data_IF_911903799819
#
_entry.id   IF_911903799819
#
_cell.length_a   1.000
_cell.length_b   1.000
_cell.length_c   1.000
_cell.angle_alpha   90.00
_cell.angle_beta   90.00
_cell.angle_gamma   90.00
#
_symmetry.space_group_name_H-M   'P 1'
#
loop_
_entity.id
_entity.type
_entity.pdbx_description
1 polymer ?
#
# COMPACT_ATOMS: atom_id res chain seq x y z
N UNK A 1 9.25 23.04 -0.12
CA UNK A 1 8.43 22.19 -0.95
C UNK A 1 7.99 23.03 -1.81
N UNK A 2 7.76 24.27 -1.27
CA UNK A 2 6.48 25.09 -2.14
C UNK A 2 7.79 25.88 -3.12
N UNK A 3 8.55 26.31 -2.71
CA UNK A 3 9.66 26.44 -3.84
C UNK A 3 10.33 25.55 -4.57
N UNK A 4 10.31 24.39 -4.30
CA UNK A 4 10.54 23.28 -5.08
C UNK A 4 9.69 22.89 -6.15
N UNK A 5 8.36 23.40 -5.61
CA UNK A 5 7.17 23.44 -7.04
C UNK A 5 7.45 24.42 -8.20
N UNK A 6 7.32 25.46 -7.55
CA UNK A 6 7.89 26.79 -8.53
C UNK A 6 8.80 26.33 -9.24
N UNK A 7 9.99 25.42 -8.87
CA UNK A 7 11.12 25.35 -9.64
C UNK A 7 11.04 24.42 -10.96
N UNK A 8 9.96 23.98 -10.68
CA UNK A 8 9.24 22.94 -11.99
C UNK A 8 8.17 23.45 -12.72
N UNK A 9 7.43 24.26 -12.02
CA UNK A 9 6.76 24.72 -12.58
C UNK A 9 7.31 25.77 -13.77
N UNK A 10 8.60 26.19 -13.39
CA UNK A 10 9.28 27.14 -14.24
C UNK A 10 10.11 26.52 -14.93
N UNK A 11 10.30 25.01 -15.10
CA UNK A 11 11.30 24.99 -15.91
C UNK A 11 12.85 24.59 -15.54
N UNK A 12 12.90 24.69 -14.34
CA UNK A 12 14.49 25.05 -13.54
C UNK A 12 14.71 26.41 -13.29
N UNK A 13 13.80 27.29 -13.40
CA UNK A 13 13.49 28.40 -13.05
C UNK A 13 13.21 29.16 -11.99
N UNK A 14 13.89 30.12 -10.58
CA UNK A 14 13.18 30.71 -9.65
C UNK A 14 13.28 32.00 -9.39
N UNK A 15 12.39 32.83 -9.25
CA UNK A 15 12.78 34.58 -9.08
C UNK A 15 13.75 34.83 -10.59
N UNK A 16 13.71 34.18 -11.55
CA UNK A 16 14.54 34.70 -12.55
C UNK A 16 15.58 34.36 -12.85
N UNK A 17 16.32 33.38 -12.10
CA UNK A 17 17.51 32.54 -12.15
C UNK A 17 17.05 31.32 -12.23
N UNK A 18 17.99 30.81 -13.12
CA UNK A 18 18.57 29.72 -13.64
C UNK A 18 18.77 28.85 -13.14
N UNK A 19 18.51 27.64 -12.12
CA UNK A 19 18.94 26.77 -11.16
C UNK A 19 19.41 25.20 -11.80
N UNK A 20 18.57 25.27 -12.80
CA UNK A 20 18.63 24.11 -13.46
C UNK A 20 18.20 24.76 -15.12
N UNK A 21 19.58 24.28 -16.03
CA UNK A 21 18.97 25.37 -17.36
C UNK A 21 18.05 23.83 -18.10
N UNK A 22 17.08 24.53 -19.55
CA UNK A 22 16.53 23.98 -19.72
C UNK A 22 16.38 22.87 -20.25
N UNK A 23 17.70 21.98 -20.46
CA UNK A 23 18.21 20.70 -21.16
C UNK A 23 18.48 19.99 -20.03
N UNK A 24 19.00 20.04 -19.02
CA UNK A 24 19.24 19.41 -17.68
C UNK A 24 17.40 18.92 -17.00
N UNK A 25 17.04 20.17 -17.16
CA UNK A 25 15.41 20.05 -16.56
C UNK A 25 15.04 18.96 -17.65
N UNK A 26 14.69 19.34 -18.75
CA UNK A 26 13.99 18.54 -19.50
C UNK A 26 14.79 16.89 -19.98
N UNK A 27 16.10 17.00 -19.59
CA UNK A 27 16.30 15.17 -18.88
C UNK A 27 15.74 14.65 -17.88
N UNK A 28 15.83 15.49 -16.80
CA UNK A 28 15.30 15.02 -15.50
C UNK A 28 13.69 14.74 -15.65
N UNK A 29 12.85 15.23 -16.32
CA UNK A 29 11.60 15.19 -16.47
C UNK A 29 11.30 14.13 -17.88
N UNK A 30 12.02 13.63 -18.64
CA UNK A 30 12.11 12.79 -19.98
C UNK A 30 11.74 11.36 -19.05
N UNK A 31 10.84 10.18 -20.06
CA UNK A 31 11.34 8.98 -19.44
C UNK A 31 12.42 8.41 -19.63
N UNK A 32 12.79 7.74 -18.38
CA UNK A 32 14.53 6.74 -18.90
C UNK A 32 13.67 5.49 -18.24
N UNK A 33 12.95 5.14 -17.89
CA UNK A 33 13.15 3.90 -17.37
C UNK A 33 11.03 3.24 -16.90
N UNK A 34 10.77 2.34 -17.78
CA UNK A 34 9.22 1.77 -17.30
C UNK A 34 9.49 1.15 -16.17
N UNK A 35 8.74 1.09 -14.88
CA UNK A 35 8.47 -0.05 -14.14
C UNK A 35 7.77 -1.31 -14.17
N UNK A 36 8.42 -2.55 -13.24
CA UNK A 36 7.23 -4.07 -14.06
C UNK A 36 5.96 -3.60 -13.68
N UNK A 37 5.35 -2.16 -13.08
CA UNK A 37 4.22 -2.27 -12.51
C UNK A 37 3.08 -1.43 -13.52
N UNK A 38 3.80 -0.86 -14.61
CA UNK A 38 3.74 -0.08 -16.12
C UNK A 38 4.07 1.81 -15.51
N UNK A 39 4.47 1.94 -14.93
CA UNK A 39 5.12 3.32 -14.71
C UNK A 39 5.90 3.76 -15.57
N UNK A 40 5.68 5.12 -15.57
CA UNK A 40 7.46 5.85 -16.17
C UNK A 40 8.01 6.92 -15.15
N UNK A 41 9.59 6.97 -15.32
CA UNK A 41 10.72 7.15 -14.51
C UNK A 41 11.49 8.48 -14.95
N UNK A 42 11.04 9.27 -14.64
CA UNK A 42 12.47 10.03 -14.94
C UNK A 42 13.94 10.01 -14.21
N UNK A 43 14.52 11.21 -14.15
CA UNK A 43 15.52 10.94 -13.40
C UNK A 43 15.22 11.32 -11.53
N UNK A 44 14.55 10.46 -10.72
CA UNK A 44 14.44 10.55 -9.56
C UNK A 44 12.97 11.00 -9.46
N UNK A 45 12.12 10.57 -10.51
CA UNK A 45 10.84 11.27 -10.36
C UNK A 45 9.83 10.39 -11.28
N UNK A 46 8.65 10.11 -10.77
CA UNK A 46 7.72 9.49 -11.22
C UNK A 46 7.01 10.58 -12.12
N UNK A 47 6.62 10.06 -13.64
CA UNK A 47 5.90 10.64 -15.29
C UNK A 47 4.25 9.79 -14.72
N UNK A 48 3.44 10.29 -14.42
CA UNK A 48 2.06 9.91 -14.31
C UNK A 48 1.04 10.74 -15.07
N UNK A 49 -0.19 10.16 -15.29
CA UNK A 49 -1.37 10.71 -15.39
C UNK A 49 -2.30 10.44 -14.19
N UNK A 50 -2.99 11.59 -13.89
CA UNK A 50 -3.68 12.03 -12.88
C UNK A 50 -5.06 13.12 -13.32
N UNK A 51 -6.25 12.65 -13.41
CA UNK A 51 -7.40 13.09 -14.25
C UNK A 51 -7.12 13.75 -15.69
N UNK A 52 -6.38 12.71 -16.62
CA UNK A 52 -6.03 12.84 -17.55
C UNK A 52 -5.11 13.77 -17.83
N UNK A 53 -4.56 14.37 -16.84
CA UNK A 53 -3.76 15.45 -17.05
C UNK A 53 -2.44 15.01 -16.49
N UNK A 54 -0.84 14.98 -17.59
CA UNK A 54 0.34 14.56 -16.87
C UNK A 54 0.54 14.88 -15.89
N UNK A 55 1.41 14.03 -14.35
CA UNK A 55 2.23 14.70 -13.29
C UNK A 55 3.43 13.98 -13.54
N UNK A 56 4.47 15.18 -12.80
CA UNK A 56 5.60 14.66 -12.03
C UNK A 56 5.44 14.86 -10.64
N UNK A 57 5.59 13.44 -9.83
CA UNK A 57 5.72 13.13 -8.53
C UNK A 57 6.53 12.22 -8.03
N UNK A 58 6.61 12.61 -6.37
CA UNK A 58 7.42 11.92 -5.96
C UNK A 58 6.79 11.73 -4.42
N UNK A 59 7.10 10.39 -4.03
CA UNK A 59 6.71 10.19 -2.24
C UNK A 59 7.84 10.30 -1.69
N UNK A 60 7.68 10.44 -0.51
CA UNK A 60 8.48 10.59 0.73
C UNK A 60 8.04 10.00 2.21
N UNK A 61 8.93 8.66 2.46
CA UNK A 61 8.79 7.92 3.81
C UNK A 61 9.94 7.94 4.41
N UNK A 62 9.69 8.11 6.17
CA UNK A 62 10.05 7.90 7.32
C UNK A 62 9.72 7.19 8.41
N UNK A 63 10.41 6.91 9.48
CA UNK A 63 9.41 6.13 10.80
C UNK A 63 9.08 7.26 10.75
N UNK A 64 7.38 7.39 11.44
CA UNK A 64 6.44 8.46 11.71
C UNK A 64 6.12 9.90 10.79
N UNK A 65 6.67 9.81 9.73
CA UNK A 65 6.42 11.22 8.83
C UNK A 65 5.89 10.25 7.21
N UNK A 66 4.84 10.89 6.42
CA UNK A 66 4.62 10.43 5.19
C UNK A 66 4.76 11.65 4.03
N UNK A 67 4.60 12.10 2.87
CA UNK A 67 5.28 13.10 2.31
C UNK A 67 4.56 12.97 0.92
N UNK A 68 4.39 13.68 -0.33
CA UNK A 68 3.75 13.53 -1.55
C UNK A 68 3.88 14.90 -2.29
N UNK A 69 4.11 14.62 -3.46
CA UNK A 69 4.14 16.06 -4.11
C UNK A 69 3.45 15.62 -5.68
N UNK A 70 2.67 16.30 -6.09
CA UNK A 70 2.44 16.48 -7.62
C UNK A 70 2.42 17.81 -8.05
N UNK A 71 3.14 17.64 -9.50
CA UNK A 71 3.20 18.92 -10.16
C UNK A 71 2.49 18.41 -11.14
N UNK A 72 1.40 19.73 -12.02
CA UNK A 72 1.16 19.72 -13.53
C UNK A 72 1.74 20.67 -13.88
N UNK A 73 2.86 19.83 -14.42
CA UNK A 73 3.08 21.38 -15.67
C UNK A 73 2.36 21.51 -16.85
N UNK A 74 1.33 21.46 -16.94
CA UNK A 74 0.41 21.92 -18.30
C UNK A 74 -0.50 23.14 -17.13
N UNK A 75 -0.82 23.14 -16.08
CA UNK A 75 -1.67 24.23 -15.35
C UNK A 75 -0.73 24.70 -14.52
N UNK A 76 1.00 24.39 -14.43
CA UNK A 76 1.09 25.92 -13.54
C UNK A 76 0.99 25.51 -11.94
N UNK A 77 0.95 24.46 -11.60
CA UNK A 77 0.15 24.08 -9.89
C UNK A 77 0.83 23.10 -9.34
N UNK A 78 1.82 23.18 -8.27
CA UNK A 78 2.28 22.30 -7.39
C UNK A 78 1.27 22.04 -6.02
N UNK A 79 1.10 20.88 -5.78
CA UNK A 79 0.47 20.53 -4.62
C UNK A 79 1.13 19.51 -3.93
N UNK A 80 1.64 19.55 -2.76
CA UNK A 80 2.51 19.29 -1.65
C UNK A 80 1.59 18.73 -0.37
N UNK A 81 1.61 17.43 0.60
CA UNK A 81 1.11 17.15 0.89
C UNK A 81 2.34 16.94 2.31
N UNK A 82 1.91 17.35 3.76
CA UNK A 82 3.24 16.75 4.50
C UNK A 82 2.16 15.67 5.56
N UNK A 83 2.70 15.10 6.04
CA UNK A 83 1.95 14.53 7.42
C UNK A 83 3.05 14.27 8.41
N UNK A 84 3.25 14.14 9.96
CA UNK A 84 3.71 13.64 11.00
C UNK A 84 3.22 12.27 11.46
N UNK A 85 2.39 12.22 10.26
CA UNK A 85 2.31 10.15 11.41
C UNK A 85 2.54 9.32 10.03
N UNK A 86 2.78 7.80 10.27
CA UNK A 86 2.74 6.99 9.37
C UNK A 86 1.12 6.33 9.00
N UNK A 87 1.01 5.92 7.62
CA UNK A 87 -0.04 5.63 7.63
C UNK A 87 -1.13 6.72 6.97
N UNK A 88 -0.46 8.32 7.36
CA UNK A 88 -1.35 9.27 6.51
C UNK A 88 -2.31 9.40 5.54
N UNK A 89 -2.00 8.85 4.55
CA UNK A 89 -2.46 8.68 3.70
C UNK A 89 -2.41 10.04 2.35
N UNK A 90 -1.34 10.21 3.19
CA UNK A 90 -1.03 11.76 1.71
C UNK A 90 -1.80 11.66 0.31
N UNK A 91 -1.52 9.96 0.06
CA UNK A 91 -1.82 10.21 -1.49
C UNK A 91 -3.19 10.30 -2.13
N UNK A 92 -4.37 9.98 -0.58
CA UNK A 92 -5.67 10.19 -0.94
C UNK A 92 -5.36 11.79 -0.50
N UNK A 93 -5.24 12.12 -0.12
CA UNK A 93 -5.21 13.63 0.14
C UNK A 93 -4.96 14.72 -1.06
N UNK A 94 -3.73 14.28 -1.33
CA UNK A 94 -3.56 14.64 -2.67
C UNK A 94 -4.04 14.61 -3.86
N UNK A 95 -4.85 13.59 -3.81
CA UNK A 95 -6.02 13.11 -4.67
C UNK A 95 -7.25 14.10 -4.98
N UNK A 96 -7.65 14.20 -3.42
CA UNK A 96 -8.96 15.02 -2.91
C UNK A 96 -8.66 17.04 -3.22
N UNK A 97 -7.55 17.14 -3.06
CA UNK A 97 -6.91 18.15 -2.94
C UNK A 97 -6.62 18.23 -5.16
N UNK A 98 -6.35 17.49 -5.82
CA UNK A 98 -6.26 17.61 -7.04
C UNK A 98 -7.77 18.10 -7.60
N UNK A 99 -8.21 16.94 -7.33
CA UNK A 99 -9.70 16.83 -7.70
C UNK A 99 -10.73 18.01 -7.25
N UNK A 100 -10.78 18.94 -5.77
CA UNK A 100 -11.18 20.06 -5.81
C UNK A 100 -10.40 21.20 -6.78
N UNK A 101 -9.48 21.85 -6.76
CA UNK A 101 -8.60 22.31 -7.92
C UNK A 101 -9.26 21.93 -9.34
N UNK A 102 -9.24 20.73 -9.65
CA UNK A 102 -9.79 20.57 -11.02
C UNK A 102 -11.44 20.62 -11.30
N UNK A 103 -12.29 20.82 -10.04
CA UNK A 103 -13.73 20.77 -10.28
C UNK A 103 -13.88 18.95 -10.88
N UNK A 104 -12.99 18.27 -9.93
CA UNK A 104 -13.64 16.69 -10.34
C UNK A 104 -14.51 16.26 -9.58
N UNK A 105 -15.06 15.19 -9.45
CA UNK A 105 -15.89 14.65 -8.12
C UNK A 105 -15.17 14.19 -7.37
N UNK A 106 -15.07 14.67 -6.18
CA UNK A 106 -14.46 14.18 -4.72
C UNK A 106 -14.87 12.51 -4.81
N UNK A 107 -13.97 11.88 -5.14
CA UNK A 107 -14.02 10.55 -4.53
C UNK A 107 -14.45 9.82 -3.26
N UNK A 108 -15.09 9.29 -2.73
CA UNK A 108 -15.40 9.03 -1.29
C UNK A 108 -14.06 8.30 -0.83
N UNK A 109 -13.73 8.88 0.64
CA UNK A 109 -12.67 8.03 1.28
C UNK A 109 -13.30 7.42 1.63
N UNK A 110 -12.79 5.96 1.30
CA UNK A 110 -13.36 4.43 2.17
C UNK A 110 -11.59 4.42 2.79
N UNK A 111 -12.14 4.20 4.11
CA UNK A 111 -11.51 3.79 5.48
C UNK A 111 -11.46 2.13 5.08
N UNK A 112 -9.76 1.69 4.94
CA UNK A 112 -9.69 0.19 4.48
C UNK A 112 -10.59 -0.22 6.22
N UNK A 113 -11.56 -1.14 6.05
CA UNK A 113 -12.33 -1.96 7.17
C UNK A 113 -10.79 -2.73 8.74
N UNK A 114 -9.68 -3.10 7.88
CA UNK A 114 -8.13 -3.28 8.75
C UNK A 114 -8.50 -2.52 10.06
N UNK A 115 -8.66 -1.12 10.21
CA UNK A 115 -8.41 -0.38 10.84
C UNK A 115 -9.28 -0.80 12.45
N UNK A 116 -10.88 -0.34 11.96
CA UNK A 116 -11.97 -1.06 12.63
C UNK A 116 -11.33 -2.72 12.98
N UNK A 117 -11.51 -3.22 11.95
CA UNK A 117 -11.47 -4.83 12.49
C UNK A 117 -10.17 -5.22 13.83
N UNK A 118 -8.92 -4.52 13.42
CA UNK A 118 -7.88 -4.92 14.44
C UNK A 118 -7.96 -3.94 15.48
N UNK A 119 -8.94 -2.45 15.97
CA UNK A 119 -9.14 -2.16 17.21
C UNK A 119 -10.53 -2.86 17.59
N UNK A 120 -11.52 -3.77 17.13
CA UNK A 120 -12.15 -4.92 17.47
C UNK A 120 -11.18 -6.26 18.44
N UNK A 121 -10.74 -6.33 17.27
CA UNK A 121 -9.73 -7.53 17.68
C UNK A 121 -9.20 -7.31 18.89
N UNK A 122 -8.36 -6.03 19.06
CA UNK A 122 -7.49 -5.74 19.95
C UNK A 122 -8.46 -6.09 21.53
N UNK A 123 -9.97 -5.06 21.43
CA UNK A 123 -10.51 -5.41 22.88
C UNK A 123 -11.20 -6.68 23.10
N UNK A 124 -11.66 -7.36 21.61
CA UNK A 124 -12.57 -8.16 21.90
C UNK A 124 -12.61 -9.23 21.52
N UNK A 125 -11.48 -9.59 21.02
CA UNK A 125 -10.78 -10.69 20.10
C UNK A 125 -11.30 -11.32 19.17
N UNK A 126 -10.97 -12.05 18.26
CA UNK A 126 -11.35 -12.67 16.53
C UNK A 126 -12.51 -12.79 16.12
N UNK A 127 -13.41 -13.56 16.99
CA UNK A 127 -14.78 -13.65 16.88
C UNK A 127 -15.54 -12.58 16.26
N UNK A 128 -15.28 -11.39 17.54
CA UNK A 128 -15.67 -10.24 17.65
C UNK A 128 -15.30 -9.30 16.28
N UNK A 129 -14.49 -9.44 16.34
CA UNK A 129 -13.82 -8.60 14.68
C UNK A 129 -14.07 -9.29 13.79
N UNK A 130 -14.32 -10.25 13.77
CA UNK A 130 -15.37 -11.53 12.06
C UNK A 130 -16.45 -10.81 12.21
N UNK A 131 -17.37 -10.69 13.07
CA UNK A 131 -18.37 -10.35 12.97
C UNK A 131 -18.52 -9.07 12.60
N UNK A 132 -17.43 -8.03 12.89
CA UNK A 132 -17.49 -6.47 12.87
C UNK A 132 -17.19 -6.58 11.24
N UNK A 133 -16.06 -7.71 10.79
CA UNK A 133 -15.81 -7.87 9.01
C UNK A 133 -17.11 -7.72 7.76
N UNK A 134 -17.73 -8.88 8.91
CA UNK A 134 -18.80 -8.93 7.65
C UNK A 134 -19.69 -8.28 8.16
N UNK A 135 -20.66 -7.44 8.90
CA UNK A 135 -21.08 -6.32 8.92
C UNK A 135 -21.00 -5.57 7.28
N UNK A 136 -19.74 -4.57 7.88
CA UNK A 136 -18.62 -3.69 7.39
C UNK A 136 -18.79 -4.11 5.53
N UNK A 137 -18.67 -5.55 5.52
CA UNK A 137 -18.83 -6.12 3.95
C UNK A 137 -20.12 -6.14 3.44
N UNK A 138 -20.96 -5.93 4.15
CA UNK A 138 -22.87 -6.03 3.43
C UNK A 138 -22.83 -4.47 3.79
N UNK A 139 -22.29 -3.74 3.97
CA UNK A 139 -22.52 -2.04 4.41
C UNK A 139 -22.75 -1.57 2.88
N UNK A 140 -23.79 -1.07 2.67
CA UNK A 140 -23.69 -0.23 1.42
C UNK A 140 -23.59 1.23 1.32
N UNK A 141 -23.16 1.83 2.39
CA UNK A 141 -22.56 3.58 2.47
C UNK A 141 -21.18 3.40 2.18
N UNK A 142 -20.50 2.55 1.13
CA UNK A 142 -19.00 2.47 0.95
C UNK A 142 -17.99 3.98 2.03
N UNK A 143 -18.30 3.54 3.77
CA UNK A 143 -17.79 4.11 4.30
C UNK A 143 -16.23 3.28 4.31
N UNK A 144 -16.49 2.25 4.56
CA UNK A 144 -15.01 1.35 4.47
C UNK A 144 -14.88 0.49 3.74
N UNK A 145 -13.46 0.25 2.97
CA UNK A 145 -13.23 -0.68 1.88
C UNK A 145 -13.05 -1.64 3.06
N UNK A 146 -13.42 -3.07 2.23
CA UNK A 146 -13.26 -4.41 2.53
C UNK A 146 -12.65 -5.14 1.98
N UNK A 147 -11.27 -4.68 1.50
CA UNK A 147 -10.20 -5.20 0.60
C UNK A 147 -9.56 -6.75 1.63
N UNK A 148 -9.99 -7.62 1.45
CA UNK A 148 -9.56 -9.10 2.21
C UNK A 148 -8.17 -8.87 2.02
N UNK A 149 -7.63 -8.14 1.32
CA UNK A 149 -5.74 -8.68 1.53
C UNK A 149 -5.46 -7.61 2.36
N UNK A 150 -6.16 -6.50 2.60
CA UNK A 150 -5.33 -5.96 4.58
C UNK A 150 -5.63 -6.66 5.20
N UNK A 151 -6.42 -7.63 5.21
CA UNK A 151 -6.62 -8.88 6.61
C UNK A 151 -4.81 -9.60 6.63
N UNK A 152 -4.73 -10.08 5.21
CA UNK A 152 -3.45 -11.07 4.71
C UNK A 152 -1.95 -9.40 5.27
N UNK A 153 -2.10 -9.07 4.91
CA UNK A 153 -1.53 -8.07 4.87
C UNK A 153 -0.92 -7.54 6.80
N UNK A 154 -1.89 -7.97 7.03
CA UNK A 154 -2.04 -7.04 8.63
C UNK A 154 -1.43 -8.70 9.31
N UNK A 155 -1.74 -9.68 9.02
CA UNK A 155 -1.03 -10.77 9.50
C UNK A 155 0.43 -11.11 9.16
N UNK A 156 0.67 -10.80 7.56
CA UNK A 156 2.18 -11.10 7.56
C UNK A 156 3.06 -9.93 8.07
N UNK A 157 2.38 -8.81 8.25
CA UNK A 157 3.38 -7.83 9.14
C UNK A 157 3.90 -8.05 10.53
N UNK A 158 2.66 -9.04 10.99
CA UNK A 158 3.09 -9.23 13.00
C UNK A 158 2.73 -10.49 13.02
N UNK A 159 3.97 -11.18 11.90
CA UNK A 159 3.75 -12.88 11.61
C UNK A 159 5.16 -13.12 12.70
N UNK A 160 5.70 -12.33 12.84
CA UNK A 160 7.33 -13.15 13.49
C UNK A 160 7.36 -12.21 14.92
N UNK A 161 6.60 -10.97 15.16
CA UNK A 161 6.45 -10.27 16.42
C UNK A 161 5.48 -10.62 17.03
N UNK A 162 4.29 -11.25 16.69
CA UNK A 162 2.77 -11.57 17.03
C UNK A 162 1.94 -12.32 16.66
N UNK A 163 3.63 -14.02 16.76
CA UNK A 163 3.00 -15.19 15.65
C UNK A 163 1.32 -15.89 15.98
N UNK A 164 0.89 -15.46 17.44
CA UNK A 164 -0.55 -16.05 17.57
C UNK A 164 -1.42 -15.21 17.23
N UNK A 165 -1.28 -13.74 17.34
CA UNK A 165 -2.63 -12.88 16.76
C UNK A 165 -2.85 -13.01 14.92
N UNK A 166 -1.54 -13.14 14.50
CA UNK A 166 -0.82 -13.54 13.04
C UNK A 166 -1.89 -14.71 12.44
N UNK A 167 -1.72 -15.82 13.54
CA UNK A 167 -2.11 -17.13 12.74
C UNK A 167 -3.56 -17.09 12.84
N UNK A 168 -4.32 -16.03 13.64
CA UNK A 168 -6.48 -16.16 13.73
C UNK A 168 -6.10 -15.28 12.88
N UNK A 169 -5.42 -14.03 12.90
CA UNK A 169 -6.17 -13.36 10.95
C UNK A 169 -5.83 -13.78 9.74
N UNK A 170 -4.61 -14.53 9.98
CA UNK A 170 -4.51 -15.67 8.48
C UNK A 170 -5.43 -16.64 8.29
N UNK A 171 -5.91 -17.23 9.61
CA UNK A 171 -6.76 -18.76 9.36
C UNK A 171 -8.19 -17.85 9.04
N UNK A 172 -8.96 -16.60 9.73
CA UNK A 172 -10.03 -16.04 9.09
C UNK A 172 -9.37 -15.56 7.58
N UNK A 173 -8.70 -15.18 7.11
CA UNK A 173 -8.20 -14.46 5.87
C UNK A 173 -8.71 -16.02 4.84
N UNK A 174 -8.19 -16.79 5.71
CA UNK A 174 -8.25 -18.18 4.80
C UNK A 174 -9.48 -18.50 4.53
N UNK A 175 -10.65 -18.57 5.76
CA UNK A 175 -11.93 -19.10 5.16
C UNK A 175 -12.65 -17.95 4.32
N UNK A 176 -12.08 -16.59 3.51
CA UNK A 176 -12.66 -15.54 3.12
C UNK A 176 -11.96 -15.91 1.72
N UNK A 177 -10.52 -16.42 1.32
CA UNK A 177 -9.56 -16.78 0.33
C UNK A 177 -8.69 -17.87 0.47
N UNK A 178 -9.17 -19.01 0.42
CA UNK A 178 -8.53 -20.35 0.91
C UNK A 178 -7.41 -20.65 -0.38
N UNK A 179 -7.48 -20.18 -1.81
CA UNK A 179 -6.28 -20.19 -2.61
C UNK A 179 -4.72 -19.41 -2.38
N UNK A 180 -4.87 -19.35 -1.33
CA UNK A 180 -3.86 -17.75 -1.44
C UNK A 180 -2.58 -18.72 -0.93
N UNK A 181 -1.59 -19.39 -1.28
CA UNK A 181 -0.49 -19.70 -1.53
C UNK A 181 0.69 -18.75 -0.48
N UNK A 182 0.32 -17.72 -0.33
CA UNK A 182 1.46 -16.78 0.49
C UNK A 182 0.27 -16.73 1.77
N UNK A 183 -0.72 -16.93 1.50
CA UNK A 183 -1.18 -17.18 3.27
C UNK A 183 -0.92 -18.13 3.96
N UNK A 184 -1.54 -19.32 3.41
CA UNK A 184 -1.07 -21.08 3.72
C UNK A 184 0.18 -20.67 4.33
N UNK A 185 1.39 -20.02 3.87
CA UNK A 185 2.50 -20.53 4.18
C UNK A 185 3.05 -19.16 5.26
N UNK A 186 2.47 -18.00 5.48
CA UNK A 186 2.60 -17.61 6.82
C UNK A 186 1.75 -17.82 7.65
N UNK A 187 0.85 -18.73 7.71
CA UNK A 187 -0.08 -19.47 9.02
C UNK A 187 0.66 -20.70 9.20
N UNK A 188 1.73 -21.70 7.90
CA UNK A 188 2.35 -22.53 8.42
C UNK A 188 3.27 -21.41 9.32
N UNK A 189 4.30 -20.44 8.88
CA UNK A 189 5.07 -19.93 10.16
C UNK A 189 5.03 -19.47 11.24
N UNK A 190 3.45 -18.94 11.40
CA UNK A 190 3.02 -18.67 12.56
C UNK A 190 2.67 -19.58 13.44
N UNK A 191 2.30 -21.04 13.02
CA UNK A 191 2.28 -22.66 13.75
C UNK A 191 3.72 -22.49 14.04
N UNK A 192 4.44 -22.79 13.30
CA UNK A 192 5.85 -22.94 13.06
C UNK A 192 6.20 -22.33 14.53
N UNK A 193 6.17 -20.74 14.65
CA UNK A 193 6.73 -19.96 15.51
C UNK A 193 5.90 -20.23 16.88
N UNK A 194 4.67 -20.88 16.95
CA UNK A 194 4.09 -21.26 18.59
C UNK A 194 4.10 -22.56 18.85
N UNK A 195 5.53 -22.95 18.48
CA UNK A 195 6.16 -24.32 18.22
C UNK A 195 4.94 -25.78 17.80
N UNK A 196 3.81 -25.45 17.20
CA UNK A 196 2.53 -26.28 16.58
C UNK A 196 3.77 -26.51 14.90
N UNK A 197 4.51 -27.46 15.07
CA UNK A 197 4.86 -28.14 13.87
C UNK A 197 4.26 -29.19 12.99
N UNK A 198 3.12 -29.88 13.71
CA UNK A 198 2.57 -30.34 12.79
C UNK A 198 1.44 -29.84 12.00
N UNK A 199 1.04 -28.70 12.60
CA UNK A 199 -0.33 -27.83 12.07
C UNK A 199 0.79 -26.97 10.99
N UNK A 200 1.34 -26.44 10.70
CA UNK A 200 2.72 -26.22 10.31
C UNK A 200 3.03 -26.70 9.10
N UNK A 201 3.16 -28.09 8.95
CA UNK A 201 3.91 -29.13 7.67
C UNK A 201 2.08 -29.33 7.27
N UNK A 202 1.12 -29.09 7.57
CA UNK A 202 0.12 -28.93 6.87
C UNK A 202 -0.53 -28.04 5.92
N UNK A 203 0.12 -26.53 6.64
CA UNK A 203 -0.39 -25.51 6.36
C UNK A 203 0.54 -25.62 4.15
N UNK A 204 2.26 -26.17 5.15
CA UNK A 204 2.84 -25.81 3.39
C UNK A 204 2.64 -26.94 2.76
N UNK A 205 2.12 -28.12 3.01
CA UNK A 205 1.78 -29.48 2.03
C UNK A 205 0.48 -28.46 1.46
N UNK A 206 -0.37 -27.68 2.18
CA UNK A 206 -1.54 -26.94 1.62
C UNK A 206 -1.20 -25.85 0.15
N UNK A 207 -0.14 -25.54 0.52
CA UNK A 207 0.33 -24.27 -0.54
C UNK A 207 1.19 -24.99 -2.07
N UNK A 208 1.71 -26.57 -1.69
CA UNK A 208 1.84 -27.30 -2.93
C UNK A 208 0.69 -27.78 -3.63
N UNK A 209 -0.87 -28.02 -2.78
CA UNK A 209 -2.01 -28.79 -3.59
C UNK A 209 -2.53 -27.00 -4.17
N UNK A 210 -2.15 -26.09 -4.00
CA UNK A 210 -2.88 -25.07 -4.24
C UNK A 210 -1.96 -24.66 -5.84
N UNK A 211 -0.51 -24.99 -5.64
CA UNK A 211 0.47 -24.61 -6.86
C UNK A 211 1.78 -25.48 -6.28
N UNK A 212 2.34 -26.29 -6.80
CA UNK A 212 2.86 -27.29 -6.46
C UNK A 212 4.25 -26.95 -6.71
N UNK A 213 4.74 -25.81 -7.88
CA UNK A 213 5.90 -25.07 -7.77
C UNK A 213 6.38 -24.23 -6.59
N UNK A 214 5.35 -24.23 -5.82
CA UNK A 214 5.98 -23.04 -4.45
C UNK A 214 7.04 -23.45 -3.55
N UNK A 215 8.23 -23.16 -4.56
CA UNK A 215 9.36 -23.17 -3.62
C UNK A 215 9.39 -22.79 -2.28
N UNK A 216 8.61 -21.58 -2.04
CA UNK A 216 9.18 -21.26 -0.35
C UNK A 216 8.58 -22.57 0.46
N UNK A 217 7.34 -23.12 0.01
CA UNK A 217 7.20 -24.15 0.68
C UNK A 217 7.46 -25.59 0.76
N UNK A 218 7.90 -25.80 -0.45
CA UNK A 218 8.86 -26.97 -0.27
C UNK A 218 10.30 -26.83 0.15
N UNK A 219 10.89 -25.69 0.40
CA UNK A 219 12.01 -25.09 1.85
C UNK A 219 11.51 -24.94 2.87
N UNK A 220 10.31 -24.70 2.89
CA UNK A 220 9.89 -24.95 4.60
C UNK A 220 9.94 -26.21 4.86
N UNK A 221 9.67 -27.07 4.38
CA UNK A 221 9.06 -28.45 4.73
C UNK A 221 10.01 -29.08 5.25
N UNK A 222 11.22 -28.98 4.43
CA UNK A 222 13.16 -29.42 4.21
C UNK A 222 13.31 -29.26 5.32
N UNK A 223 13.38 -28.06 6.19
CA UNK A 223 13.64 -27.37 7.64
C UNK A 223 12.97 -27.96 8.34
N UNK A 224 11.78 -28.28 8.46
CA UNK A 224 11.21 -28.73 10.08
C UNK A 224 10.85 -30.50 9.58
N UNK A 225 11.40 -31.32 8.34
CA UNK A 225 12.13 -32.56 8.77
C UNK A 225 13.46 -32.68 9.49
#
# INVERSE_FOLDING_TARGET
MCRWGQLHINQGTINGNSIIDKEHFTMMVSPKYETPWGDTIGLGWFLQIYLERPIIMHTGNDTGFESIVYIFPKDDISIVILSNRDFSRTGRIINAASEAVFGAPLKPYQVSAKYKFTDVYRKQGIEKAKELWYLLNRDTTDVYNTNVDDLLTTGAIINDTKPLESKEILEFYNTINPESTYSWRLLGNAYLNLGDTLTAKSCYQKCLEINPEYEKAKTALLKIN
#
